data_IF_733336452580
#
_entry.id   IF_733336452580
#
_cell.length_a   1.000
_cell.length_b   1.000
_cell.length_c   1.000
_cell.angle_alpha   90.00
_cell.angle_beta   90.00
_cell.angle_gamma   90.00
#
_symmetry.space_group_name_H-M   'P 1'
#
loop_
_entity.id
_entity.type
_entity.pdbx_description
1 polymer ?
#
# COMPACT_ATOMS: atom_id res chain seq x y z
N UNK A 1 28.14 -74.30 -22.89
CA UNK A 1 29.48 -73.26 -21.94
C UNK A 1 28.56 -72.45 -21.07
N UNK A 2 28.64 -72.17 -20.04
CA UNK A 2 27.62 -71.61 -18.59
C UNK A 2 29.01 -70.98 -18.11
N UNK A 3 29.06 -69.58 -18.58
CA UNK A 3 30.02 -68.64 -18.29
C UNK A 3 29.37 -68.33 -16.63
N UNK A 4 30.50 -69.09 -15.70
CA UNK A 4 30.49 -68.87 -14.31
C UNK A 4 30.76 -67.37 -14.03
N UNK A 5 29.77 -67.05 -13.59
CA UNK A 5 30.10 -65.49 -12.94
C UNK A 5 30.42 -65.25 -12.04
N UNK A 6 31.91 -64.84 -11.75
CA UNK A 6 32.52 -64.88 -10.15
C UNK A 6 31.88 -63.42 -9.72
N UNK A 7 31.40 -63.93 -8.56
CA UNK A 7 30.86 -63.20 -7.07
C UNK A 7 32.02 -62.55 -6.77
N UNK A 8 32.49 -61.28 -6.76
CA UNK A 8 33.41 -60.51 -6.28
C UNK A 8 32.64 -60.25 -4.67
N UNK A 9 33.80 -60.31 -3.87
CA UNK A 9 33.44 -60.36 -2.66
C UNK A 9 33.89 -59.17 -1.94
N UNK A 10 33.02 -58.38 -1.75
CA UNK A 10 33.07 -56.68 -0.96
C UNK A 10 34.52 -56.85 0.28
N UNK A 11 34.95 -56.23 0.27
CA UNK A 11 35.83 -56.15 1.29
C UNK A 11 35.55 -54.80 2.51
N UNK A 12 35.65 -55.20 4.00
CA UNK A 12 34.93 -54.58 4.62
C UNK A 12 35.58 -52.64 4.76
N UNK A 13 36.59 -52.99 4.39
CA UNK A 13 37.23 -51.49 4.13
C UNK A 13 36.76 -50.82 3.12
N UNK A 14 36.29 -51.32 1.76
CA UNK A 14 35.20 -50.68 0.85
C UNK A 14 33.81 -50.23 0.98
N UNK A 15 33.65 -50.87 2.01
CA UNK A 15 32.24 -50.69 2.38
C UNK A 15 31.95 -49.13 3.72
N UNK A 16 32.86 -49.54 4.18
CA UNK A 16 33.17 -48.09 5.02
C UNK A 16 33.63 -47.25 4.52
N UNK A 17 34.59 -47.17 3.40
CA UNK A 17 34.56 -45.82 2.44
C UNK A 17 33.76 -45.72 1.35
N UNK A 18 32.89 -46.75 1.50
CA UNK A 18 31.68 -45.82 0.30
C UNK A 18 30.76 -45.41 1.27
N UNK A 19 30.59 -45.98 2.56
CA UNK A 19 29.70 -45.32 3.59
C UNK A 19 30.04 -43.72 4.07
N UNK A 20 31.28 -43.84 4.34
CA UNK A 20 32.11 -42.10 4.04
C UNK A 20 32.03 -41.23 3.18
N UNK A 21 31.75 -41.91 2.21
CA UNK A 21 31.64 -40.67 0.87
C UNK A 21 30.05 -40.87 0.92
N UNK A 22 29.28 -41.30 0.86
CA UNK A 22 28.04 -41.67 0.69
C UNK A 22 27.68 -40.73 2.32
N UNK A 23 28.49 -40.49 3.23
CA UNK A 23 27.90 -39.41 4.48
C UNK A 23 27.87 -37.95 4.14
N UNK A 24 29.33 -37.74 3.84
CA UNK A 24 30.06 -36.39 2.61
C UNK A 24 29.03 -35.92 1.83
N UNK A 25 28.25 -36.84 0.90
CA UNK A 25 27.69 -36.37 -0.42
C UNK A 25 26.31 -36.17 0.36
N UNK A 26 25.82 -36.68 1.06
CA UNK A 26 24.32 -36.66 1.82
C UNK A 26 24.64 -34.99 2.92
N UNK A 27 25.60 -34.51 3.09
CA UNK A 27 25.94 -33.02 4.14
C UNK A 27 25.86 -32.24 2.37
N UNK A 28 26.63 -32.32 1.94
CA UNK A 28 26.68 -31.51 0.57
C UNK A 28 25.56 -31.14 -0.14
N UNK A 29 24.24 -32.16 -0.04
CA UNK A 29 23.02 -32.55 -0.61
C UNK A 29 22.06 -31.21 0.28
N UNK A 30 22.01 -31.78 1.86
CA UNK A 30 21.45 -31.07 2.80
C UNK A 30 21.88 -29.58 3.45
N UNK A 31 23.01 -28.95 2.73
CA UNK A 31 23.44 -27.50 2.51
C UNK A 31 23.09 -27.23 1.58
N UNK A 32 22.98 -28.03 0.30
CA UNK A 32 22.19 -27.15 -1.05
C UNK A 32 20.76 -27.24 -1.05
N UNK A 33 20.28 -27.92 -0.33
CA UNK A 33 18.50 -28.47 -0.17
C UNK A 33 17.97 -26.88 1.27
N UNK A 34 19.56 -26.87 2.11
CA UNK A 34 19.20 -25.88 2.86
C UNK A 34 19.08 -24.56 2.55
N UNK A 35 19.98 -24.00 1.37
CA UNK A 35 19.75 -22.75 0.68
C UNK A 35 19.25 -22.50 -0.37
N UNK A 36 18.65 -23.68 -0.90
CA UNK A 36 17.54 -23.79 -1.98
C UNK A 36 16.19 -23.35 -1.13
N UNK A 37 15.49 -23.75 -0.14
CA UNK A 37 14.44 -23.87 0.59
C UNK A 37 14.81 -22.02 1.23
N UNK A 38 15.85 -21.41 1.53
CA UNK A 38 16.19 -20.16 1.92
C UNK A 38 15.69 -18.82 0.54
N UNK A 39 16.33 -19.07 -0.56
CA UNK A 39 16.33 -18.71 -1.62
C UNK A 39 14.56 -18.90 -2.15
N UNK A 40 14.15 -19.85 -1.86
CA UNK A 40 12.28 -19.83 -2.68
C UNK A 40 11.48 -19.50 -1.20
N UNK A 41 11.90 -19.47 -0.27
CA UNK A 41 10.99 -18.24 1.09
C UNK A 41 11.50 -16.72 0.84
N UNK A 42 12.51 -16.35 0.09
CA UNK A 42 12.58 -15.45 -0.05
C UNK A 42 11.87 -14.89 -1.33
N UNK A 43 12.17 -15.56 -2.22
CA UNK A 43 11.20 -14.99 -3.19
C UNK A 43 9.45 -15.44 -2.91
N UNK A 44 9.31 -16.28 -2.41
CA UNK A 44 7.59 -16.04 -1.70
C UNK A 44 7.29 -14.89 -1.64
N UNK A 45 8.20 -14.16 -0.53
CA UNK A 45 7.55 -13.29 0.27
C UNK A 45 7.73 -12.07 -0.36
N UNK A 46 8.41 -11.59 -1.04
CA UNK A 46 8.68 -10.97 -2.96
C UNK A 46 7.51 -11.02 -3.15
N UNK A 47 7.23 -11.93 -3.85
CA UNK A 47 6.05 -12.20 -4.86
C UNK A 47 4.42 -11.54 -4.20
N UNK A 48 4.59 -11.78 -2.51
CA UNK A 48 3.45 -11.40 -2.21
C UNK A 48 3.72 -10.06 -1.80
N UNK A 49 4.11 -9.41 -1.30
CA UNK A 49 4.55 -7.82 -1.48
C UNK A 49 4.22 -7.76 -2.82
N UNK A 50 4.80 -8.03 -3.98
CA UNK A 50 4.41 -7.38 -5.52
C UNK A 50 2.67 -7.61 -5.33
N UNK A 51 2.35 -8.66 -5.07
CA UNK A 51 0.74 -9.06 -5.58
C UNK A 51 -0.29 -8.26 -4.40
N UNK A 52 0.31 -7.93 -3.15
CA UNK A 52 -0.22 -7.12 -2.11
C UNK A 52 -0.65 -5.52 -2.53
N UNK A 53 0.97 -5.14 -3.67
CA UNK A 53 1.11 -3.49 -3.41
C UNK A 53 0.38 -3.41 -4.98
N UNK A 54 0.04 -4.85 -5.70
CA UNK A 54 -0.66 -4.43 -7.14
C UNK A 54 -2.10 -4.39 -6.92
N UNK A 55 -2.88 -5.01 -6.38
CA UNK A 55 -4.12 -5.20 -5.54
C UNK A 55 -4.17 -3.66 -5.08
N UNK A 56 -3.84 -3.17 -4.21
CA UNK A 56 -3.55 -2.17 -3.10
C UNK A 56 -3.51 -0.86 -4.29
N UNK A 57 -2.60 -0.55 -5.25
CA UNK A 57 -2.84 -0.11 -6.21
C UNK A 57 -4.02 0.14 -7.30
N UNK A 58 -4.37 -1.28 -8.18
CA UNK A 58 -5.51 -1.11 -8.55
C UNK A 58 -6.65 -0.81 -7.96
N UNK A 59 -6.93 -0.72 -6.62
CA UNK A 59 -8.23 -0.38 -5.88
C UNK A 59 -8.12 1.07 -6.13
N UNK A 60 -6.74 1.31 -5.38
CA UNK A 60 -7.22 2.93 -5.60
C UNK A 60 -6.93 3.46 -6.66
N UNK A 61 -6.87 3.31 -7.66
CA UNK A 61 -6.89 3.48 -9.52
C UNK A 61 -8.21 3.55 -9.68
N UNK A 62 -9.23 2.52 -9.37
CA UNK A 62 -10.46 2.20 -9.71
C UNK A 62 -10.96 3.40 -9.09
N UNK A 63 -11.12 3.67 -7.99
CA UNK A 63 -11.69 4.49 -7.13
C UNK A 63 -11.68 5.75 -7.27
N UNK A 64 -10.08 6.30 -7.63
CA UNK A 64 -10.03 8.05 -8.00
C UNK A 64 -10.07 7.95 -9.55
N UNK A 65 -9.93 7.08 -10.12
CA UNK A 65 -10.67 7.61 -11.52
C UNK A 65 -12.03 7.55 -11.28
N UNK A 66 -12.82 7.04 -10.50
CA UNK A 66 -14.24 6.85 -10.73
C UNK A 66 -14.89 8.05 -9.76
N UNK A 67 -13.88 8.88 -9.09
CA UNK A 67 -13.97 9.90 -8.52
C UNK A 67 -15.12 10.94 -9.31
N UNK A 68 -16.25 11.09 -8.50
CA UNK A 68 -17.51 12.35 -8.73
C UNK A 68 -17.14 13.57 -8.31
N UNK A 69 -17.08 14.20 -8.95
CA UNK A 69 -16.81 15.68 -8.64
C UNK A 69 -17.28 16.33 -9.11
N UNK A 70 -18.01 17.39 -8.73
CA UNK A 70 -18.98 18.56 -8.72
C UNK A 70 -17.97 19.99 -8.19
N UNK A 71 -18.63 20.88 -8.42
CA UNK A 71 -17.42 22.36 -7.60
C UNK A 71 -18.30 22.64 -6.29
N UNK A 72 -19.84 21.62 -6.35
CA UNK A 72 -20.14 21.52 -4.59
C UNK A 72 -20.15 20.42 -3.67
N UNK A 73 -19.35 19.61 -4.41
CA UNK A 73 -18.72 17.94 -3.86
C UNK A 73 -17.15 18.15 -3.46
N UNK A 74 -17.21 18.16 -2.19
CA UNK A 74 -15.85 18.59 -2.01
C UNK A 74 -14.77 16.73 -2.14
N UNK A 75 -13.87 17.07 -2.69
CA UNK A 75 -12.11 16.87 -2.69
C UNK A 75 -11.51 17.14 -1.49
N UNK A 76 -10.92 16.37 -0.96
CA UNK A 76 -10.00 16.69 -0.21
C UNK A 76 -8.43 15.57 0.06
N UNK A 77 -7.37 16.36 -0.06
CA UNK A 77 -6.18 15.76 0.12
C UNK A 77 -5.33 16.85 0.92
N UNK A 78 -4.87 15.67 2.14
CA UNK A 78 -3.44 16.28 2.90
C UNK A 78 -2.56 15.42 3.11
N UNK A 79 -1.09 16.08 3.17
CA UNK A 79 -0.03 15.59 2.91
C UNK A 79 0.47 16.37 4.32
N UNK A 80 0.63 14.78 5.35
CA UNK A 80 1.64 15.35 6.45
C UNK A 80 3.11 14.33 6.37
N UNK A 81 4.18 15.63 7.10
CA UNK A 81 5.19 15.14 6.61
C UNK A 81 5.73 15.00 8.88
N UNK A 82 5.66 13.93 9.37
CA UNK A 82 6.46 13.97 10.58
C UNK A 82 7.85 14.28 10.60
N UNK A 83 7.77 15.91 11.14
CA UNK A 83 9.29 16.14 11.85
C UNK A 83 10.67 15.01 11.92
N UNK A 84 9.96 14.13 13.24
CA UNK A 84 10.66 13.58 13.72
C UNK A 84 11.37 12.32 12.70
N UNK A 85 10.27 11.96 12.64
CA UNK A 85 10.81 10.40 11.28
C UNK A 85 11.14 10.80 9.57
N UNK A 86 10.84 11.89 9.24
CA UNK A 86 10.63 12.17 7.98
C UNK A 86 9.97 11.55 7.52
N UNK A 87 8.85 10.79 7.64
CA UNK A 87 7.87 10.05 6.94
C UNK A 87 6.97 11.11 6.73
N UNK A 88 6.53 10.24 5.67
CA UNK A 88 5.28 11.18 4.61
C UNK A 88 3.94 10.57 4.81
N UNK A 89 3.12 11.02 5.16
CA UNK A 89 1.74 10.56 5.50
C UNK A 89 0.70 11.61 4.53
N UNK A 90 -0.04 10.83 3.69
CA UNK A 90 -1.07 11.09 2.87
C UNK A 90 -2.62 10.52 3.28
N UNK A 91 -3.35 11.81 3.42
CA UNK A 91 -4.80 11.27 3.57
C UNK A 91 -5.40 12.19 2.57
N UNK A 92 -6.79 11.04 1.76
CA UNK A 92 -7.62 11.41 0.51
C UNK A 92 -9.02 11.33 0.87
N UNK A 93 -9.99 11.71 0.78
CA UNK A 93 -11.19 11.89 1.04
C UNK A 93 -11.97 12.47 -0.24
N UNK A 94 -12.68 11.80 -0.67
CA UNK A 94 -13.27 11.79 -2.27
C UNK A 94 -14.81 10.94 -1.95
N UNK A 95 -15.44 11.38 -3.41
CA UNK A 95 -16.57 11.05 -3.48
C UNK A 95 -16.44 9.89 -4.95
N UNK A 96 -16.84 8.69 -4.45
CA UNK A 96 -16.37 7.76 -6.08
C UNK A 96 -18.18 6.74 -6.08
N UNK A 97 -17.83 6.55 -7.10
CA UNK A 97 -19.02 5.83 -7.85
C UNK A 97 -18.40 4.08 -7.79
N UNK A 98 -18.99 3.23 -6.83
CA UNK A 98 -18.58 2.30 -6.21
C UNK A 98 -20.08 0.77 -7.36
N UNK A 99 -21.14 1.24 -7.21
CA UNK A 99 -21.57 0.64 -7.62
C UNK A 99 -22.54 -0.58 -6.87
N UNK A 100 -22.93 -1.82 -6.95
CA UNK A 100 -23.53 -2.32 -5.47
C UNK A 100 -22.11 -3.29 -4.78
N UNK A 101 -20.95 -2.86 -4.70
CA UNK A 101 -20.09 -3.77 -4.42
C UNK A 101 -19.93 -3.66 -2.73
N UNK A 102 -20.84 -2.41 -2.07
CA UNK A 102 -20.65 -1.89 -0.68
C UNK A 102 -22.18 -1.78 -0.35
N UNK A 103 -22.60 -2.19 0.90
CA UNK A 103 -23.57 -1.90 1.50
C UNK A 103 -24.05 -0.27 1.44
N UNK A 104 -25.40 -0.49 1.52
CA UNK A 104 -26.48 0.93 0.94
C UNK A 104 -27.04 0.90 0.02
N UNK A 105 -28.19 1.85 -0.39
CA UNK A 105 -28.87 2.32 -1.39
C UNK A 105 -28.23 3.13 -2.46
N UNK A 106 -26.91 3.53 -2.03
CA UNK A 106 -26.72 5.18 -3.26
C UNK A 106 -25.25 4.39 -3.55
N UNK A 107 -25.31 4.37 -4.66
CA UNK A 107 -24.34 4.24 -5.94
C UNK A 107 -22.95 5.31 -5.74
N UNK A 108 -22.86 6.28 -5.09
CA UNK A 108 -22.17 7.20 -4.66
C UNK A 108 -21.86 6.84 -2.90
N UNK A 109 -20.05 6.66 -3.09
CA UNK A 109 -20.13 6.62 -1.57
C UNK A 109 -18.87 7.17 -1.28
N UNK A 110 -18.93 7.94 -0.76
CA UNK A 110 -17.14 8.21 0.36
C UNK A 110 -16.26 7.22 0.79
N UNK A 111 -14.67 7.80 0.21
CA UNK A 111 -14.52 6.90 -0.03
C UNK A 111 -12.70 7.92 0.79
N UNK A 112 -11.98 6.94 1.79
CA UNK A 112 -11.06 7.45 2.00
C UNK A 112 -9.85 6.43 2.67
N UNK A 113 -8.60 6.74 1.78
CA UNK A 113 -7.39 6.41 2.01
C UNK A 113 -6.75 6.97 3.06
N UNK A 114 -6.03 6.07 4.12
CA UNK A 114 -5.29 6.46 5.31
C UNK A 114 -4.07 5.56 5.31
N UNK A 115 -3.28 6.43 6.04
CA UNK A 115 -1.84 5.60 6.49
C UNK A 115 -2.13 6.17 8.36
N UNK A 116 -1.71 4.90 8.70
CA UNK A 116 -1.86 4.54 10.08
C UNK A 116 0.10 4.67 10.52
N UNK A 117 0.74 5.42 11.06
CA UNK A 117 1.76 5.45 11.24
C UNK A 117 2.57 4.58 12.35
N UNK A 118 1.45 4.98 13.30
CA UNK A 118 1.40 3.48 14.74
C UNK A 118 1.41 2.71 14.45
N UNK A 119 1.11 2.13 13.36
CA UNK A 119 0.64 0.53 12.87
C UNK A 119 1.49 -0.23 12.01
N UNK A 120 1.74 1.13 11.25
CA UNK A 120 2.39 0.56 9.46
C UNK A 120 1.14 -0.23 9.02
N UNK A 121 0.13 0.31 8.31
CA UNK A 121 -0.69 0.18 8.18
C UNK A 121 -1.48 1.18 7.03
N UNK A 122 -1.76 0.94 5.99
CA UNK A 122 -2.33 1.49 4.87
C UNK A 122 -4.08 0.72 4.72
N UNK A 123 -4.93 1.86 5.14
CA UNK A 123 -6.40 1.71 5.33
C UNK A 123 -6.93 2.17 4.22
N UNK A 124 -7.93 1.45 3.93
CA UNK A 124 -9.36 2.40 2.90
C UNK A 124 -10.45 2.31 3.89
N UNK A 125 -11.29 3.20 3.92
CA UNK A 125 -12.39 3.61 4.49
C UNK A 125 -13.36 3.67 3.77
N UNK A 126 -14.65 2.97 3.96
CA UNK A 126 -15.87 3.70 2.62
C UNK A 126 -17.23 3.73 3.72
N UNK A 127 -17.75 4.85 3.70
CA UNK A 127 -18.66 5.47 4.22
C UNK A 127 -19.86 5.13 3.68
N UNK A 128 -21.21 4.50 3.96
CA UNK A 128 -22.41 4.07 3.62
C UNK A 128 -23.51 5.21 4.04
N UNK A 129 -23.95 5.47 3.00
CA UNK A 129 -25.51 6.56 3.35
C UNK A 129 -26.30 6.16 4.59
N UNK A 130 -26.41 4.65 4.75
CA UNK A 130 -26.46 4.24 6.23
C UNK A 130 -25.64 4.92 7.54
N UNK A 131 -24.91 5.04 7.58
CA UNK A 131 -23.92 5.37 8.67
C UNK A 131 -24.28 6.60 9.13
N UNK A 132 -24.64 6.92 10.54
CA UNK A 132 -24.84 7.94 11.47
C UNK A 132 -23.94 9.42 10.90
N UNK A 133 -22.72 9.19 10.18
CA UNK A 133 -21.67 9.94 10.14
C UNK A 133 -21.86 10.72 8.52
N UNK A 134 -22.82 9.44 7.65
CA UNK A 134 -22.79 9.75 5.92
C UNK A 134 -24.00 11.01 6.14
N UNK A 135 -24.83 11.09 6.99
CA UNK A 135 -25.77 11.92 7.11
C UNK A 135 -25.67 13.56 7.29
N UNK A 136 -24.61 13.22 7.87
CA UNK A 136 -24.18 14.70 8.58
C UNK A 136 -23.63 15.42 7.05
N UNK A 137 -23.01 14.63 5.96
CA UNK A 137 -21.99 15.08 4.66
C UNK A 137 -22.81 14.90 3.85
N UNK A 138 -24.03 14.49 3.49
CA UNK A 138 -25.13 14.57 2.63
C UNK A 138 -25.62 16.13 2.79
N UNK A 139 -25.48 17.00 2.07
CA UNK A 139 -26.26 18.05 2.28
C UNK A 139 -27.57 18.00 2.34
N UNK A 140 -28.73 18.88 3.16
CA UNK A 140 -29.42 20.06 2.53
C UNK A 140 -28.61 21.07 2.08
N UNK A 141 -28.34 21.34 0.60
CA UNK A 141 -27.18 21.73 -0.30
C UNK A 141 -27.86 23.59 0.25
N UNK A 142 -28.47 23.63 1.20
CA UNK A 142 -28.89 24.47 1.69
C UNK A 142 -28.30 25.53 2.19
N UNK A 143 -26.99 25.99 2.55
CA UNK A 143 -26.02 26.65 3.15
C UNK A 143 -24.84 26.24 3.02
N UNK A 144 -24.17 27.22 1.57
CA UNK A 144 -23.10 26.76 1.31
C UNK A 144 -21.58 26.49 2.42
N UNK A 145 -21.77 27.28 3.32
CA UNK A 145 -21.17 27.46 4.32
C UNK A 145 -20.99 26.04 5.41
N UNK A 146 -22.18 25.45 5.83
CA UNK A 146 -22.40 24.65 6.80
C UNK A 146 -21.65 23.01 5.90
N UNK A 147 -21.76 22.91 5.15
CA UNK A 147 -20.98 22.08 3.67
C UNK A 147 -19.72 21.97 4.01
N UNK A 148 -18.44 23.05 4.00
CA UNK A 148 -17.43 23.63 3.67
C UNK A 148 -16.82 23.43 5.02
N UNK A 149 -17.95 23.67 6.39
CA UNK A 149 -17.39 23.54 7.83
C UNK A 149 -17.12 22.21 8.24
N UNK A 150 -18.15 20.95 7.50
CA UNK A 150 -18.04 19.97 7.79
C UNK A 150 -17.25 19.00 7.03
N UNK A 151 -16.76 19.85 5.75
CA UNK A 151 -15.98 19.20 5.25
C UNK A 151 -14.31 19.20 5.63
N UNK A 152 -14.33 20.25 6.35
CA UNK A 152 -12.90 20.79 7.27
C UNK A 152 -12.88 20.12 8.10
N UNK A 153 -13.72 19.93 8.43
CA UNK A 153 -13.56 18.79 10.12
C UNK A 153 -13.49 17.47 10.18
N UNK A 154 -13.78 16.77 8.50
CA UNK A 154 -13.41 15.52 8.11
C UNK A 154 -12.40 14.83 8.78
N UNK A 155 -11.06 15.20 9.19
CA UNK A 155 -9.81 14.63 9.57
C UNK A 155 -10.19 14.06 10.73
N UNK A 156 -10.57 14.84 11.71
CA UNK A 156 -11.07 14.95 13.08
C UNK A 156 -12.43 14.09 13.56
N UNK A 157 -13.13 13.80 12.70
CA UNK A 157 -14.73 12.84 12.47
C UNK A 157 -14.09 11.75 11.83
N UNK A 158 -13.51 11.30 11.46
CA UNK A 158 -13.12 9.72 10.54
C UNK A 158 -11.80 9.47 10.90
N UNK A 159 -11.51 9.36 11.89
CA UNK A 159 -10.54 8.36 13.16
C UNK A 159 -11.06 7.25 12.77
N UNK A 160 -9.89 6.27 11.72
CA UNK A 160 -9.57 5.05 11.67
C UNK A 160 -9.78 4.09 13.01
N UNK A 161 -10.81 4.27 13.78
CA UNK A 161 -11.34 3.22 14.76
C UNK A 161 -10.50 2.05 14.38
N UNK A 162 -10.00 1.16 15.19
CA UNK A 162 -8.93 -0.06 15.10
C UNK A 162 -10.40 -1.47 15.62
N UNK A 163 -12.14 -0.94 15.69
CA UNK A 163 -12.94 -0.99 16.06
C UNK A 163 -14.13 -1.32 14.53
N UNK A 164 -14.14 -2.46 14.05
CA UNK A 164 -14.52 -2.83 12.41
C UNK A 164 -16.15 -2.80 12.48
N UNK A 165 -16.68 -2.17 13.78
CA UNK A 165 -18.14 -2.26 13.93
C UNK A 165 -18.82 -1.18 13.03
N UNK A 166 -18.57 0.39 12.87
CA UNK A 166 -19.49 0.82 12.10
C UNK A 166 -19.18 1.84 10.94
N UNK A 167 -17.96 1.21 10.41
CA UNK A 167 -17.76 1.38 9.08
C UNK A 167 -16.96 0.45 8.38
N UNK A 168 -17.09 0.65 6.96
CA UNK A 168 -16.11 -0.80 6.14
C UNK A 168 -14.65 -0.31 6.02
N UNK A 169 -13.98 -0.29 7.06
CA UNK A 169 -12.39 -0.15 7.13
C UNK A 169 -11.87 -1.70 6.77
N UNK A 170 -11.13 -1.58 5.71
CA UNK A 170 -10.24 -2.57 5.87
C UNK A 170 -8.90 -2.38 5.22
N UNK A 171 -7.94 -3.13 5.78
CA UNK A 171 -6.42 -2.91 5.67
C UNK A 171 -6.58 -3.61 4.45
N UNK A 172 -5.30 -2.99 3.63
CA UNK A 172 -5.01 -2.40 2.24
C UNK A 172 -3.35 -3.40 1.92
N UNK A 173 -2.60 -2.93 3.15
CA UNK A 173 -0.98 -3.52 3.54
C UNK A 173 -0.65 -3.28 4.20
N UNK A 174 0.01 -3.69 4.90
CA UNK A 174 0.81 -3.99 6.08
C UNK A 174 2.36 -3.80 6.22
N UNK A 175 3.07 -3.14 6.94
CA UNK A 175 4.56 -2.81 7.31
C UNK A 175 5.36 -1.43 6.37
N UNK A 176 4.00 -0.81 5.75
CA UNK A 176 4.21 0.85 5.48
C UNK A 176 5.35 1.50 5.88
N UNK A 177 5.91 1.74 5.31
CA UNK A 177 7.21 3.11 5.98
C UNK A 177 6.43 4.36 5.51
N UNK A 178 5.92 4.34 4.72
CA UNK A 178 5.78 6.04 3.87
C UNK A 178 4.25 5.68 2.97
N UNK A 179 3.69 6.32 2.86
CA UNK A 179 2.47 6.75 2.12
C UNK A 179 2.29 7.79 1.35
N UNK A 180 2.50 8.44 0.04
CA UNK A 180 2.35 9.80 -0.60
C UNK A 180 1.31 9.78 -1.33
N UNK A 181 0.61 10.96 -1.59
CA UNK A 181 0.05 10.95 -2.67
C UNK A 181 0.13 12.66 -3.48
N UNK A 182 0.77 12.76 -4.36
CA UNK A 182 1.36 13.84 -5.05
C UNK A 182 0.67 14.32 -6.13
N UNK A 183 -0.33 15.93 -5.83
CA UNK A 183 -1.32 16.21 -6.90
C UNK A 183 -0.89 17.03 -8.37
N UNK A 184 -0.90 17.11 -8.69
CA UNK A 184 -0.42 17.94 -9.83
C UNK A 184 -2.05 18.72 -10.57
N UNK A 185 -1.35 20.30 -11.19
CA UNK A 185 -2.24 20.39 -11.89
C UNK A 185 -2.39 20.79 -13.50
N UNK A 186 -3.14 20.99 -14.13
CA UNK A 186 -2.69 21.41 -15.43
C UNK A 186 -2.75 22.70 -15.74
N UNK A 187 -1.67 23.81 -15.99
CA UNK A 187 -1.72 25.04 -16.15
C UNK A 187 -2.18 25.56 -17.77
N UNK A 188 -3.03 26.37 -18.09
CA UNK A 188 -2.65 26.45 -19.65
C UNK A 188 -1.99 27.86 -19.49
N UNK A 189 -0.84 28.31 -19.93
CA UNK A 189 -0.61 29.12 -20.59
C UNK A 189 -0.81 29.58 -22.05
N UNK A 190 -0.64 31.30 -22.78
CA UNK A 190 -1.00 31.50 -24.11
C UNK A 190 0.11 30.78 -25.05
N UNK A 191 1.34 30.40 -24.63
CA UNK A 191 1.88 29.67 -25.55
C UNK A 191 2.28 28.18 -25.24
N UNK A 192 2.11 27.84 -23.87
CA UNK A 192 2.85 26.21 -23.38
C UNK A 192 1.61 25.90 -22.21
N UNK A 193 1.25 24.49 -22.46
CA UNK A 193 0.68 23.97 -21.00
C UNK A 193 1.83 23.06 -20.64
N UNK A 194 1.63 23.30 -19.49
CA UNK A 194 2.73 22.93 -18.17
C UNK A 194 1.69 22.35 -17.28
N UNK A 195 2.50 20.69 -16.56
CA UNK A 195 1.84 20.46 -15.71
C UNK A 195 3.12 20.82 -14.47
N UNK A 196 1.89 21.36 -13.42
CA UNK A 196 2.91 21.25 -11.91
C UNK A 196 2.54 20.98 -10.79
N UNK A 197 3.41 20.32 -9.73
CA UNK A 197 3.32 19.65 -8.47
C UNK A 197 2.36 20.71 -7.99
N UNK A 198 1.40 21.00 -7.11
CA UNK A 198 0.62 21.59 -6.06
C UNK A 198 1.26 21.18 -4.87
N UNK A 199 1.78 22.11 -4.16
CA UNK A 199 2.24 22.08 -2.47
C UNK A 199 1.60 23.01 -1.90
N UNK A 200 0.46 23.07 -1.89
CA UNK A 200 -0.42 23.87 -1.03
C UNK A 200 -1.34 22.85 -0.22
N UNK A 201 -1.30 22.38 0.42
CA UNK A 201 -2.32 21.69 1.31
C UNK A 201 -3.26 22.49 2.20
N UNK A 202 -4.63 22.31 2.69
CA UNK A 202 -5.12 20.81 2.03
C UNK A 202 -5.41 21.06 0.22
N UNK A 203 -5.54 20.26 -0.50
CA UNK A 203 -5.94 20.02 -1.78
C UNK A 203 -7.34 19.97 -1.41
N UNK A 204 -8.23 21.46 -2.49
CA UNK A 204 -9.82 20.97 -2.38
C UNK A 204 -10.33 20.77 -3.57
N UNK A 205 -9.64 20.78 -4.12
CA UNK A 205 -9.96 21.19 -5.81
C UNK A 205 -9.36 19.48 -6.50
N UNK A 206 -10.46 19.08 -7.49
CA UNK A 206 -9.39 17.70 -8.06
C UNK A 206 -8.39 17.77 -8.76
N UNK A 207 -7.48 17.59 -8.60
CA UNK A 207 -6.32 17.89 -9.42
C UNK A 207 -6.31 17.28 -10.72
N UNK A 208 -5.66 17.55 -11.73
CA UNK A 208 -5.45 16.77 -12.97
C UNK A 208 -4.98 15.32 -12.74
N UNK A 209 -4.03 14.87 -12.08
CA UNK A 209 -3.83 14.13 -11.91
C UNK A 209 -2.93 13.49 -10.57
N UNK A 210 -2.82 12.74 -10.14
CA UNK A 210 -2.21 12.66 -9.24
C UNK A 210 -0.85 10.90 -8.89
N UNK A 211 0.14 10.99 -8.15
CA UNK A 211 0.46 10.47 -8.12
C UNK A 211 1.07 9.56 -6.60
N UNK A 212 0.35 8.26 -6.88
CA UNK A 212 0.70 7.55 -5.13
C UNK A 212 1.44 6.71 -5.47
N UNK A 213 2.18 6.94 -4.01
CA UNK A 213 4.05 6.27 -4.05
C UNK A 213 3.58 5.84 -2.46
N UNK A 214 4.07 4.20 -2.21
CA UNK A 214 4.41 3.86 -0.93
C UNK A 214 5.33 2.95 -0.78
N UNK A 215 5.79 2.87 0.20
CA UNK A 215 7.16 1.99 0.54
C UNK A 215 6.60 1.40 1.75
N UNK A 216 6.57 0.03 1.42
CA UNK A 216 6.73 -1.49 2.46
C UNK A 216 8.11 -2.22 2.43
N UNK A 217 8.06 -2.88 3.69
CA UNK A 217 8.66 -4.04 4.15
C UNK A 217 8.66 -5.20 3.59
N UNK A 218 9.14 -5.99 3.38
CA UNK A 218 8.89 -7.61 2.85
C UNK A 218 8.70 -8.11 4.39
N UNK A 219 8.60 -8.31 5.54
CA UNK A 219 9.04 -8.25 6.82
C UNK A 219 8.30 -7.62 8.09
N UNK A 220 7.72 -8.34 8.66
CA UNK A 220 6.95 -7.12 9.87
C UNK A 220 8.42 -7.11 10.91
N UNK A 221 9.31 -8.08 11.05
CA UNK A 221 10.14 -7.99 11.46
C UNK A 221 11.31 -6.62 10.74
N UNK A 222 11.37 -6.92 9.48
CA UNK A 222 12.04 -5.30 8.87
C UNK A 222 11.54 -4.06 9.40
N UNK A 223 10.00 -4.07 9.35
CA UNK A 223 9.80 -2.91 9.70
C UNK A 223 9.48 -2.70 11.38
N UNK A 224 9.29 -3.40 12.00
CA UNK A 224 10.11 -2.84 13.70
C UNK A 224 11.22 -2.87 13.47
N UNK A 225 12.68 -2.97 13.35
CA UNK A 225 13.82 -2.34 12.99
C UNK A 225 14.27 -1.54 12.75
N UNK A 226 13.52 -1.23 11.49
CA UNK A 226 13.32 0.47 10.92
C UNK A 226 12.41 1.33 11.73
N UNK A 227 11.45 1.31 12.67
CA UNK A 227 10.75 1.98 13.60
C UNK A 227 11.93 2.49 14.79
N UNK A 228 12.33 1.41 15.44
CA UNK A 228 13.16 1.34 15.99
C UNK A 228 14.77 2.07 16.02
N UNK A 229 15.05 2.32 14.47
CA UNK A 229 15.78 3.49 14.23
C UNK A 229 15.97 5.00 14.90
N UNK A 230 17.02 5.08 15.38
CA UNK A 230 17.11 7.01 16.05
C UNK A 230 17.07 8.12 15.36
N UNK A 231 17.58 7.47 14.06
CA UNK A 231 18.01 8.96 13.23
C UNK A 231 17.12 8.79 11.71
N UNK A 232 17.19 9.85 11.36
CA UNK A 232 16.67 9.92 9.87
C UNK A 232 17.50 8.81 8.78
N UNK A 233 18.79 9.19 9.10
CA UNK A 233 19.53 8.72 8.09
C UNK A 233 20.06 8.01 8.03
N UNK A 234 19.59 6.81 9.57
CA UNK A 234 19.69 5.30 9.31
C UNK A 234 18.08 4.77 8.89
N UNK A 235 16.96 5.71 9.17
CA UNK A 235 16.18 4.92 8.36
C UNK A 235 16.11 5.04 6.99
N UNK A 236 16.75 6.43 6.05
CA UNK A 236 16.32 6.18 5.23
C UNK A 236 17.33 5.49 4.10
N UNK A 237 18.56 5.20 4.84
CA UNK A 237 19.66 3.93 4.31
C UNK A 237 18.75 2.59 4.40
N UNK A 238 18.28 2.18 5.43
CA UNK A 238 17.63 1.30 5.85
C UNK A 238 16.52 0.82 4.94
N UNK A 239 15.59 2.22 4.37
CA UNK A 239 14.37 1.77 3.61
C UNK A 239 15.13 1.37 2.11
N UNK A 240 16.58 1.97 1.95
CA UNK A 240 17.04 2.02 0.20
C UNK A 240 17.03 0.38 0.50
N UNK A 241 18.10 -0.25 1.25
CA UNK A 241 18.42 -1.66 1.42
C UNK A 241 17.23 -2.89 1.85
N UNK A 242 15.98 -2.42 2.22
CA UNK A 242 15.06 -3.42 2.48
C UNK A 242 13.72 -3.23 2.11
N UNK A 243 13.15 -1.90 1.54
CA UNK A 243 12.26 -1.32 0.82
C UNK A 243 11.94 -1.74 0.03
N UNK A 244 10.75 -1.76 -0.22
CA UNK A 244 9.88 -1.69 -1.67
C UNK A 244 9.22 -0.66 -1.93
N UNK A 245 9.62 0.33 -3.05
CA UNK A 245 8.60 1.71 -3.05
C UNK A 245 7.63 1.14 -5.01
N UNK A 246 6.88 1.09 -4.47
CA UNK A 246 5.73 0.83 -5.36
C UNK A 246 5.26 2.90 -5.79
N UNK A 247 4.69 3.23 -6.85
CA UNK A 247 4.46 4.46 -7.71
C UNK A 247 3.67 4.19 -8.77
N UNK A 248 2.94 4.89 -8.82
CA UNK A 248 1.61 4.75 -10.53
C UNK A 248 1.23 6.16 -10.02
N UNK A 249 0.67 6.67 -11.80
CA UNK A 249 0.33 8.33 -11.89
C UNK A 249 -1.30 7.77 -12.05
N UNK A 250 -2.13 8.78 -11.30
CA UNK A 250 -3.35 8.12 -11.92
C UNK A 250 -4.06 9.40 -12.59
N UNK A 251 -4.57 9.40 -13.60
CA UNK A 251 -5.47 10.65 -14.32
C UNK A 251 -6.75 11.05 -13.93
N UNK A 252 -6.95 11.98 -13.02
CA UNK A 252 -8.50 12.23 -12.69
C UNK A 252 -9.42 13.00 -14.23
N UNK A 253 -8.49 13.77 -14.64
CA UNK A 253 -9.06 14.64 -15.64
C UNK A 253 -9.44 15.83 -15.27
N UNK A 254 -10.00 16.84 -16.68
CA UNK A 254 -9.65 18.21 -16.13
C UNK A 254 -11.28 18.64 -16.24
N UNK A 255 -12.30 18.50 -14.97
CA UNK A 255 -13.27 18.42 -14.82
C UNK A 255 -13.62 19.98 -14.44
N UNK A 256 -12.57 20.91 -14.76
CA UNK A 256 -12.89 22.47 -14.46
C UNK A 256 -13.31 23.11 -15.64
N UNK A 257 -14.72 22.98 -16.05
CA UNK A 257 -15.49 23.87 -16.35
C UNK A 257 -16.25 24.56 -15.40
#
# INVERSE_FOLDING_TARGET
MRKSCKKRKFTLVELIVAMAVFSILLLLMLQFFSGAQTIWRGMEKRNEIYANARIAMDLMTTHLQNTFYHAGIPFRLESKTDASTNTKSSEIYFITKTGDQFPGNSAQKYMTFQFSESDGILWVAVFCDTSANFKNFLPPYETANGFQTAWDDLPSQFTISSNPNDDYSTELIKNVASFEIIPYELTFGSTKTSISRINSFPVKVLPYMVEIKFTVFASAEDYTQWKNLSTSTQKDDFLRQHGYTFARTIYLGNWSK
#
